data_IF_261852920021
#
_entry.id   IF_261852920021
#
_cell.length_a   1.000
_cell.length_b   1.000
_cell.length_c   1.000
_cell.angle_alpha   90.00
_cell.angle_beta   90.00
_cell.angle_gamma   90.00
#
_symmetry.space_group_name_H-M   'P 1'
#
loop_
_entity.id
_entity.type
_entity.pdbx_description
1 polymer ?
#
# COMPACT_ATOMS: atom_id res chain seq x y z
N UNK A 1 -8.22 2.33 -14.35
CA UNK A 1 -8.93 3.62 -15.07
C UNK A 1 -8.60 4.35 -15.64
N UNK A 2 -9.10 5.17 -16.50
CA UNK A 2 -8.40 6.14 -17.29
C UNK A 2 -7.53 7.26 -16.35
N UNK A 3 -8.16 7.66 -15.60
CA UNK A 3 -7.53 8.79 -14.49
C UNK A 3 -6.49 8.50 -13.70
N UNK A 4 -5.49 9.82 -13.60
CA UNK A 4 -4.80 9.72 -12.62
C UNK A 4 -5.21 8.80 -11.17
N UNK A 5 -6.52 9.64 -10.51
CA UNK A 5 -7.37 9.17 -9.38
C UNK A 5 -7.81 7.52 -9.61
N UNK A 6 -8.42 7.28 -10.35
CA UNK A 6 -8.35 5.61 -10.60
C UNK A 6 -7.33 4.77 -10.60
N UNK A 7 -6.05 5.30 -10.58
CA UNK A 7 -4.75 4.67 -10.84
C UNK A 7 -4.48 4.70 -9.37
N UNK A 8 -4.84 5.75 -8.51
CA UNK A 8 -3.85 5.94 -7.31
C UNK A 8 -5.14 4.75 -6.29
N UNK A 9 -6.01 5.16 -6.46
CA UNK A 9 -7.96 4.25 -5.86
C UNK A 9 -7.30 2.59 -5.96
N UNK A 10 -6.95 2.37 -7.32
CA UNK A 10 -6.46 1.18 -7.57
C UNK A 10 -5.09 0.19 -6.70
N UNK A 11 -4.40 1.10 -6.93
CA UNK A 11 -2.92 0.90 -6.18
C UNK A 11 -3.06 1.18 -4.74
N UNK A 12 -4.18 1.85 -3.98
CA UNK A 12 -4.09 2.29 -2.50
C UNK A 12 -4.75 0.58 -1.97
N UNK A 13 -5.85 0.02 -3.09
CA UNK A 13 -6.59 -1.48 -2.69
C UNK A 13 -5.53 -2.02 -3.04
N UNK A 14 -4.42 -2.20 -3.66
CA UNK A 14 -4.07 -3.16 -3.94
C UNK A 14 -3.02 -3.01 -2.51
N UNK A 15 -2.33 -2.30 -2.05
CA UNK A 15 -1.20 -1.75 -0.83
C UNK A 15 -1.87 -2.50 -0.12
N UNK A 16 -3.12 -1.98 0.86
CA UNK A 16 -3.89 -2.41 1.48
C UNK A 16 -4.24 -3.97 1.58
N UNK A 17 -4.33 -4.79 0.65
CA UNK A 17 -4.58 -6.27 0.65
C UNK A 17 -3.39 -7.23 0.90
N UNK A 18 -2.82 -6.18 -0.08
CA UNK A 18 -1.05 -7.14 -0.28
C UNK A 18 -0.20 -7.78 0.99
N UNK A 19 -0.44 -6.60 2.37
CA UNK A 19 -0.02 -7.40 3.12
C UNK A 19 -0.82 -8.95 3.92
N UNK A 20 -1.84 -9.18 3.35
CA UNK A 20 -2.74 -10.27 3.71
C UNK A 20 -2.16 -11.51 2.72
N UNK A 21 -1.97 -11.26 1.61
CA UNK A 21 -1.09 -12.28 0.63
C UNK A 21 0.24 -12.72 1.46
N UNK A 22 1.07 -11.52 1.81
CA UNK A 22 2.39 -12.01 2.48
C UNK A 22 1.85 -13.19 3.25
N UNK A 23 1.12 -12.65 4.33
CA UNK A 23 0.64 -13.86 5.59
C UNK A 23 0.15 -14.79 5.52
N UNK A 24 -0.64 -15.17 4.28
CA UNK A 24 -0.74 -16.36 3.57
C UNK A 24 -0.27 -16.90 3.24
N UNK A 25 1.14 -16.67 2.45
CA UNK A 25 2.59 -17.22 2.08
C UNK A 25 3.06 -17.95 2.87
N UNK A 26 2.94 -16.78 4.24
CA UNK A 26 4.20 -17.44 5.64
C UNK A 26 3.19 -18.62 6.57
N UNK A 27 2.09 -18.49 6.12
CA UNK A 27 1.23 -19.74 6.79
C UNK A 27 1.31 -21.27 5.84
N UNK A 28 1.39 -20.63 4.69
CA UNK A 28 1.50 -22.17 3.65
C UNK A 28 2.86 -22.45 3.74
N UNK A 29 3.93 -21.76 4.08
CA UNK A 29 5.21 -22.17 4.62
C UNK A 29 5.74 -22.33 6.19
N UNK A 30 4.67 -22.54 6.76
CA UNK A 30 4.91 -22.69 8.49
C UNK A 30 5.99 -21.69 8.47
N UNK A 31 6.48 -20.42 8.19
CA UNK A 31 7.34 -19.84 8.40
C UNK A 31 6.82 -18.04 8.59
N UNK A 32 5.67 -18.05 9.71
CA UNK A 32 4.72 -17.31 9.81
C UNK A 32 5.88 -16.05 10.43
N UNK A 33 6.15 -16.09 10.66
CA UNK A 33 7.32 -15.64 12.00
C UNK A 33 8.43 -14.46 11.25
N UNK A 34 8.91 -14.59 9.89
CA UNK A 34 9.29 -13.96 8.99
C UNK A 34 8.61 -12.99 8.30
N UNK A 35 7.40 -13.88 7.60
CA UNK A 35 6.75 -13.27 6.33
C UNK A 35 5.70 -12.04 7.29
N UNK A 36 5.35 -11.94 8.64
CA UNK A 36 4.84 -11.10 9.42
C UNK A 36 6.10 -9.71 9.92
N UNK A 37 6.90 -9.76 9.97
CA UNK A 37 7.95 -8.12 9.51
C UNK A 37 7.97 -7.98 8.45
N UNK A 38 8.03 -8.57 7.07
CA UNK A 38 7.95 -8.11 6.17
C UNK A 38 6.88 -7.63 5.68
N UNK A 39 5.12 -8.19 6.27
CA UNK A 39 4.00 -7.51 6.15
C UNK A 39 3.91 -6.60 7.10
N UNK A 40 4.84 -6.31 7.74
CA UNK A 40 4.66 -4.58 8.69
C UNK A 40 5.01 -3.93 8.46
N UNK A 41 6.48 -4.21 7.56
CA UNK A 41 7.25 -3.05 6.99
C UNK A 41 6.87 -3.04 5.78
N UNK A 42 5.63 -3.83 4.95
CA UNK A 42 4.94 -3.93 3.72
C UNK A 42 3.79 -2.16 4.01
N UNK A 43 2.94 -2.41 4.98
CA UNK A 43 2.12 -1.54 6.06
C UNK A 43 2.42 -0.77 5.89
N UNK A 44 3.34 -0.27 6.50
CA UNK A 44 4.10 1.11 6.52
C UNK A 44 4.38 1.99 6.03
N UNK A 45 5.17 1.10 4.72
CA UNK A 45 5.36 1.29 3.40
C UNK A 45 4.47 2.49 2.86
N UNK A 46 3.00 1.71 2.62
CA UNK A 46 1.91 1.78 2.18
C UNK A 46 1.62 2.73 2.80
N UNK A 47 1.17 3.01 3.60
CA UNK A 47 0.82 4.28 5.06
C UNK A 47 1.47 5.68 4.92
N UNK A 48 2.64 5.63 4.48
CA UNK A 48 4.20 6.63 3.87
C UNK A 48 3.38 6.82 2.71
N UNK A 49 3.03 6.00 1.76
CA UNK A 49 2.94 6.53 -0.01
C UNK A 49 1.57 7.43 0.03
N UNK A 50 0.54 7.15 1.10
CA UNK A 50 -1.20 7.36 1.02
C UNK A 50 -0.43 8.94 1.37
N UNK A 51 0.37 8.92 2.53
CA UNK A 51 0.50 10.37 3.13
C UNK A 51 1.51 11.39 1.96
N UNK A 52 2.35 10.67 1.51
CA UNK A 52 3.02 11.47 0.15
C UNK A 52 1.59 11.85 -0.85
N UNK A 53 1.15 11.38 -1.32
CA UNK A 53 0.18 11.42 -2.54
C UNK A 53 -0.86 12.66 -1.82
N UNK A 54 -1.11 12.56 -0.34
CA UNK A 54 -2.33 13.48 0.15
C UNK A 54 -1.24 14.61 0.00
N UNK A 55 -0.29 14.53 0.54
CA UNK A 55 0.82 16.41 0.52
C UNK A 55 0.85 16.46 -1.17
N UNK A 56 1.25 15.77 -1.92
CA UNK A 56 1.59 15.88 -3.19
C UNK A 56 0.50 16.71 -4.24
N UNK A 57 -0.84 16.11 -4.18
CA UNK A 57 -2.22 16.87 -4.37
C UNK A 57 -2.61 18.10 -3.73
N UNK A 58 -2.11 18.17 -2.23
CA UNK A 58 -2.71 19.16 -1.87
C UNK A 58 -1.70 20.13 -1.99
N UNK A 59 -0.49 20.37 -2.24
CA UNK A 59 0.33 21.27 -2.61
C UNK A 59 -0.08 21.59 -4.25
N UNK A 60 -0.18 20.57 -4.84
CA UNK A 60 -0.63 21.07 -6.50
C UNK A 60 -1.85 21.35 -6.39
N UNK A 61 -2.63 21.11 -5.32
CA UNK A 61 -4.23 21.51 -6.15
C UNK A 61 -4.46 23.66 -5.59
N UNK A 62 -3.49 23.69 -5.69
CA UNK A 62 -3.99 25.67 -5.67
C UNK A 62 -3.25 25.68 -7.22
N UNK A 63 -3.29 25.14 -8.14
CA UNK A 63 -3.29 25.44 -9.51
C UNK A 63 -4.30 24.46 -10.59
N UNK A 64 -5.26 23.81 -10.11
CA UNK A 64 -6.16 23.02 -11.18
C UNK A 64 -7.28 23.56 -10.79
#
# INVERSE_FOLDING_TARGET
GKTIFDRIIAAGLVGTNGFIILILIGFLFERVNMFIDIAIAYALLNFVVVIVLGKYFDRGGERL
#
